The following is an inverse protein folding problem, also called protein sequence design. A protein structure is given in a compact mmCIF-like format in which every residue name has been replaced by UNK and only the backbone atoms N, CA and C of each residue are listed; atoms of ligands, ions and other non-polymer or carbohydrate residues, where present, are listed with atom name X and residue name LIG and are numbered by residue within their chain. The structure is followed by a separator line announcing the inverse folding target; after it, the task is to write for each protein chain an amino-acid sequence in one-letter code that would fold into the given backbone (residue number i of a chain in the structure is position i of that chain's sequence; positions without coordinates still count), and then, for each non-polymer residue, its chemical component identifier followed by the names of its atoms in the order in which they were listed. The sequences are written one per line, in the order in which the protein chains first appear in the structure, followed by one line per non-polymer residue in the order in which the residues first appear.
data_IF_204746610794
#
_entry.id   IF_204746610794
#
_cell.length_a   1.000
_cell.length_b   1.000
_cell.length_c   1.000
_cell.angle_alpha   90.00
_cell.angle_beta   90.00
_cell.angle_gamma   90.00
#
_symmetry.space_group_name_H-M   'P 1'
#
loop_
_entity.id
_entity.type
_entity.pdbx_description
1 polymer ?
#
# COMPACT_ATOMS: atom_id res chain seq x y z
N UNK A 1 -2.51 5.50 -14.90
CA UNK A 1 -3.11 4.94 -13.76
C UNK A 1 -3.55 5.44 -12.96
N UNK A 2 -3.43 6.49 -11.85
CA UNK A 2 -4.05 7.38 -11.01
C UNK A 2 -5.43 7.74 -11.90
N UNK A 3 -5.71 8.53 -12.54
CA UNK A 3 -7.00 8.58 -13.03
C UNK A 3 -7.57 7.80 -13.73
N UNK A 4 -7.43 6.23 -13.73
CA UNK A 4 -8.66 5.20 -14.43
C UNK A 4 -8.72 4.40 -12.67
N UNK A 5 -7.96 4.48 -12.02
CA UNK A 5 -8.14 3.35 -10.78
C UNK A 5 -8.42 4.05 -9.39
N UNK A 6 -8.21 5.53 -9.10
CA UNK A 6 -7.88 6.22 -8.06
C UNK A 6 -9.12 7.40 -8.04
N UNK A 7 -9.05 8.12 -8.97
CA UNK A 7 -9.38 9.13 -8.70
C UNK A 7 -11.10 8.92 -9.18
N UNK A 8 -11.89 7.82 -9.25
CA UNK A 8 -13.21 7.82 -9.84
C UNK A 8 -13.32 7.10 -8.45
N UNK A 9 -12.51 6.98 -7.41
CA UNK A 9 -13.06 6.45 -6.14
C UNK A 9 -12.61 7.19 -4.97
N UNK A 10 -11.97 8.52 -5.53
CA UNK A 10 -11.73 9.78 -3.91
C UNK A 10 -12.88 10.28 -3.46
N UNK A 11 -13.96 10.60 -4.19
CA UNK A 11 -14.98 11.41 -3.61
C UNK A 11 -15.31 10.54 -2.35
N UNK A 12 -15.62 11.24 -1.00
CA UNK A 12 -15.83 9.65 0.05
C UNK A 12 -15.10 9.42 0.44
N UNK A 13 -13.51 9.77 0.43
CA UNK A 13 -12.53 8.42 0.24
C UNK A 13 -12.02 9.31 2.10
N UNK A 14 -11.92 8.32 2.93
CA UNK A 14 -11.43 8.61 4.29
C UNK A 14 -10.06 8.04 4.62
N UNK A 15 -9.10 8.72 4.94
CA UNK A 15 -8.11 8.08 5.56
C UNK A 15 -8.16 7.46 6.96
N UNK A 16 -7.78 6.04 7.04
CA UNK A 16 -8.19 4.94 8.09
C UNK A 16 -6.56 5.04 8.98
N UNK A 17 -5.27 5.18 8.35
CA UNK A 17 -4.81 5.80 9.78
C UNK A 17 -2.82 5.89 8.71
N UNK A 18 -2.56 5.97 9.45
CA UNK A 18 -0.74 5.66 9.42
C UNK A 18 -0.01 4.89 10.31
N UNK A 19 1.00 3.87 10.10
CA UNK A 19 1.31 3.54 10.96
C UNK A 19 3.31 3.43 10.38
N UNK A 20 4.11 4.05 11.42
CA UNK A 20 5.45 3.89 11.11
C UNK A 20 5.72 2.15 10.97
N UNK A 21 6.48 2.18 10.40
CA UNK A 21 7.08 0.28 10.50
C UNK A 21 8.32 0.71 10.87
N UNK A 22 9.47 1.55 10.59
CA UNK A 22 10.76 1.79 11.14
C UNK A 22 11.21 3.13 10.73
N UNK A 23 12.40 3.53 11.24
CA UNK A 23 13.28 5.00 10.67
C UNK A 23 12.74 5.40 8.95
N UNK A 24 11.97 5.89 8.64
CA UNK A 24 11.69 6.43 6.88
C UNK A 24 11.12 5.36 6.38
N UNK A 25 9.86 4.65 7.20
CA UNK A 25 9.28 3.46 6.59
C UNK A 25 7.79 3.60 7.26
N UNK A 26 6.95 3.35 6.07
CA UNK A 26 5.23 3.99 6.75
C UNK A 26 4.12 2.98 6.13
N UNK A 27 3.57 2.31 6.87
CA UNK A 27 2.03 1.88 5.77
C UNK A 27 0.79 2.66 6.06
N UNK A 28 0.14 3.11 5.29
CA UNK A 28 -0.92 3.78 5.31
C UNK A 28 -1.83 3.59 4.44
N UNK A 29 -3.02 3.61 4.89
CA UNK A 29 -4.47 3.48 4.47
C UNK A 29 -5.50 4.22 4.61
N UNK A 30 -6.37 3.70 3.07
CA UNK A 30 -7.65 5.01 3.01
C UNK A 30 -8.78 3.66 2.88
N UNK A 31 -9.90 4.08 3.31
CA UNK A 31 -10.82 3.60 2.61
C UNK A 31 -11.44 4.57 1.83
N UNK A 32 -11.68 4.37 0.36
CA UNK A 32 -11.95 4.79 -0.80
C UNK A 32 -13.63 4.63 -0.53
N UNK A 33 -14.16 6.24 -1.78
CA UNK A 33 -15.76 6.05 -1.90
C UNK A 33 -16.37 4.88 -1.61
N UNK A 34 -16.00 4.15 -2.54
CA UNK A 34 -16.99 2.96 -2.88
C UNK A 34 -16.54 1.93 -1.87
N UNK A 35 -16.01 1.86 -0.47
CA UNK A 35 -15.69 1.09 -0.07
C UNK A 35 -14.12 0.17 0.06
N UNK A 36 -13.89 0.13 -1.17
CA UNK A 36 -12.28 -0.72 -1.21
C UNK A 36 -11.51 0.51 -0.53
N UNK A 37 -10.44 -0.56 0.18
CA UNK A 37 -9.38 -0.58 0.91
C UNK A 37 -8.05 0.04 0.11
N UNK A 38 -7.28 1.01 0.02
CA UNK A 38 -6.02 1.15 -0.52
C UNK A 38 -5.38 1.49 0.60
N UNK A 39 -3.48 0.98 0.33
CA UNK A 39 -3.05 0.91 1.10
C UNK A 39 -1.48 1.14 0.55
N UNK A 40 -0.85 2.08 0.96
CA UNK A 40 0.35 2.48 0.79
C UNK A 40 1.66 2.21 1.74
N UNK A 41 2.69 1.15 1.03
CA UNK A 41 3.73 1.18 1.90
C UNK A 41 5.00 1.74 1.43
N UNK A 42 5.42 2.10 2.21
CA UNK A 42 7.02 3.00 1.47
C UNK A 42 7.98 2.76 2.55
N UNK A 43 8.96 2.39 1.89
CA UNK A 43 10.36 2.43 2.58
C UNK A 43 10.95 3.62 1.83
N UNK A 44 11.87 4.60 2.41
CA UNK A 44 12.74 5.71 2.03
C UNK A 44 14.13 4.97 2.42
N UNK A 45 14.06 4.21 3.55
CA UNK A 45 15.23 3.89 4.19
C UNK A 45 16.26 3.35 3.31
N UNK A 46 17.71 3.06 3.84
CA UNK A 46 18.59 2.15 3.03
C UNK A 46 18.34 0.77 3.46
N UNK A 47 17.71 -0.10 4.14
CA UNK A 47 17.57 -1.17 4.93
C UNK A 47 16.04 -1.66 4.90
N UNK A 48 16.37 -3.24 4.62
CA UNK A 48 14.65 -3.66 4.45
C UNK A 48 14.49 -3.67 5.42
N UNK A 49 12.81 -3.43 5.87
CA UNK A 49 11.58 -3.18 6.50
C UNK A 49 10.67 -3.97 6.47
N UNK A 50 10.20 -4.90 7.52
CA UNK A 50 8.99 -5.52 7.93
C UNK A 50 7.84 -4.75 7.47
N UNK A 51 7.14 -5.17 6.87
CA UNK A 51 5.28 -4.73 6.58
C UNK A 51 4.07 -5.90 7.15
N UNK A 52 3.46 -5.40 7.47
CA UNK A 52 1.96 -6.18 7.85
C UNK A 52 1.86 -6.96 6.12
N UNK A 53 1.30 -8.35 6.56
CA UNK A 53 1.17 -8.80 5.48
C UNK A 53 -0.46 -7.99 4.19
N UNK A 54 -0.17 -8.32 3.20
CA UNK A 54 -1.12 -7.71 2.39
C UNK A 54 -2.66 -8.81 2.67
N UNK A 55 -3.95 -8.04 2.40
CA UNK A 55 -4.87 -8.93 2.63
C UNK A 55 -4.69 -10.08 0.80
N UNK A 56 -5.15 -11.17 0.78
CA UNK A 56 -4.51 -11.99 -0.35
C UNK A 56 -4.92 -11.50 -1.57
N UNK A 57 -6.74 -11.11 -1.04
CA UNK A 57 -6.96 -10.52 -2.24
C UNK A 57 -6.81 -9.45 -2.77
N UNK A 58 -5.79 -8.19 -2.26
CA UNK A 58 -5.70 -7.22 -2.55
C UNK A 58 -4.84 -7.51 -4.18
N UNK A 59 -5.01 -6.44 -4.67
CA UNK A 59 -4.42 -6.26 -6.06
C UNK A 59 -3.09 -5.21 -5.79
N UNK A 60 -2.46 -5.59 -6.53
CA UNK A 60 -1.10 -4.61 -6.50
C UNK A 60 -1.19 -3.56 -7.75
N UNK A 61 -1.58 -2.39 -7.63
CA UNK A 61 -1.84 -1.18 -8.49
C UNK A 61 -0.20 -0.78 -8.75
N UNK A 62 0.40 -0.56 -8.34
CA UNK A 62 2.16 -0.20 -8.48
C UNK A 62 2.78 -0.23 -7.43
N UNK A 63 4.16 -0.86 -7.85
CA UNK A 63 5.17 -1.19 -7.05
C UNK A 63 6.24 -0.72 -7.71
N UNK A 64 7.44 -0.56 -7.12
CA UNK A 64 8.87 0.02 -7.53
C UNK A 64 9.57 -0.53 -6.52
N UNK A 65 10.61 -0.56 -6.97
CA UNK A 65 11.94 -1.44 -5.77
C UNK A 65 11.59 -2.35 -5.24
N UNK A 66 10.67 -3.14 -5.55
CA UNK A 66 10.02 -4.70 -4.65
C UNK A 66 9.36 -5.36 -5.72
N UNK A 67 8.94 -6.67 -5.52
CA UNK A 67 8.70 -7.95 -6.42
C UNK A 67 7.44 -8.31 -5.51
N UNK A 68 5.99 -8.73 -5.90
CA UNK A 68 5.27 -8.84 -5.52
C UNK A 68 5.25 -10.71 -4.60
N UNK A 69 5.89 -11.26 -4.87
CA UNK A 69 6.82 -12.26 -3.94
C UNK A 69 7.20 -11.62 -2.49
N UNK A 70 8.05 -11.08 -2.68
CA UNK A 70 8.44 -10.20 -1.46
C UNK A 70 7.71 -9.25 -0.59
N UNK A 71 6.85 -9.00 -1.31
CA UNK A 71 5.97 -8.50 -0.83
C UNK A 71 5.15 -9.05 -0.03
N UNK A 72 4.25 -10.47 -0.75
CA UNK A 72 3.38 -11.32 0.10
C UNK A 72 4.39 -12.06 1.05
N UNK A 73 4.91 -11.64 1.11
CA UNK A 73 5.93 -12.55 2.59
C UNK A 73 6.38 -11.43 3.21
N UNK A 74 5.89 -10.50 3.05
CA UNK A 74 6.24 -8.67 4.34
C UNK A 74 7.12 -7.97 4.00
N UNK A 75 7.77 -8.17 3.21
CA UNK A 75 9.27 -7.96 2.66
C UNK A 75 9.10 -6.57 2.37
N UNK A 76 9.68 -5.40 2.36
CA UNK A 76 9.83 -4.12 2.04
C UNK A 76 11.50 -3.77 2.03
N UNK A 77 12.23 -3.78 0.60
CA UNK A 77 12.92 -3.03 0.67
C UNK A 77 13.41 -2.05 0.76
N UNK A 78 14.85 -1.76 0.73
CA UNK A 78 15.66 -0.46 0.38
C UNK A 78 14.70 0.27 -0.52
N UNK A 79 14.17 1.84 -0.13
CA UNK A 79 13.77 2.76 -1.64
C UNK A 79 12.68 1.84 -2.42
N UNK A 80 11.98 1.70 -1.60
CA UNK A 80 10.74 0.68 -2.27
C UNK A 80 9.20 1.62 -2.16
N UNK A 81 8.12 1.14 -2.69
CA UNK A 81 7.11 1.48 -2.93
C UNK A 81 5.77 0.62 -3.15
N UNK A 82 4.75 -0.15 -2.62
CA UNK A 82 3.95 -0.78 -3.27
C UNK A 82 2.47 0.02 -2.80
N UNK A 83 1.81 -0.43 -3.60
CA UNK A 83 0.21 0.70 -3.71
C UNK A 83 -0.96 -0.76 -3.95
N UNK A 84 -1.21 -0.97 -2.77
CA UNK A 84 -2.34 -2.37 -2.91
C UNK A 84 -3.75 -1.89 -2.91
N UNK A 85 -4.32 -2.55 -3.90
CA UNK A 85 -6.14 -2.55 -3.61
C UNK A 85 -6.82 -3.35 -3.01
N UNK A 86 -7.30 -3.26 -1.87
CA UNK A 86 -8.49 -4.59 -1.60
C UNK A 86 -9.88 -4.34 -1.74
N UNK A 87 -10.80 -4.87 -2.66
CA UNK A 87 -12.25 -4.55 -3.31
C UNK A 87 -13.25 -4.66 -2.36
N UNK A 88 -14.29 -3.98 -1.23
CA UNK A 88 -15.16 -4.06 -0.76
C UNK A 88 -15.78 -5.63 -0.63
N UNK A 89 -15.81 -5.92 0.58
CA UNK A 89 -17.04 -7.27 1.06
C UNK A 89 -18.07 -7.13 0.95
#
# INVERSE_FOLDING_TARGET
MRHAHLVPRLPGSQAIGARVLEDKAVSAGWRLGDGSHLRIDLNLSAVTVRTPLPHPEARTLHADGIDDADYRQGVLPPHSVVVTLEDPR
#
